data_IF_285002859829
#
_entry.id   IF_285002859829
#
_cell.length_a   1.000
_cell.length_b   1.000
_cell.length_c   1.000
_cell.angle_alpha   90.00
_cell.angle_beta   90.00
_cell.angle_gamma   90.00
#
_symmetry.space_group_name_H-M   'P 1'
#
loop_
_entity.id
_entity.type
_entity.pdbx_description
1 polymer ?
#
# COMPACT_ATOMS: atom_id res chain seq x y z
N UNK A 1 17.57 17.44 2.30
CA UNK A 1 17.75 17.53 3.82
C UNK A 1 16.13 17.53 4.16
N UNK A 2 16.12 16.40 4.58
CA UNK A 2 14.33 15.55 5.60
C UNK A 2 13.94 16.66 5.93
N UNK A 3 14.26 17.55 6.52
CA UNK A 3 13.73 18.46 7.91
C UNK A 3 13.19 19.47 7.24
N UNK A 4 13.50 19.83 6.13
CA UNK A 4 12.82 21.61 5.28
C UNK A 4 11.14 20.94 5.33
N UNK A 5 10.50 22.20 6.48
CA UNK A 5 8.88 22.37 5.83
C UNK A 5 7.55 21.05 6.64
N UNK A 6 8.15 21.26 8.10
CA UNK A 6 7.13 20.47 8.55
C UNK A 6 7.00 18.98 8.43
N UNK A 7 8.09 18.66 7.21
CA UNK A 7 8.16 17.22 7.40
C UNK A 7 9.53 16.39 7.97
N UNK A 8 9.09 15.04 8.00
CA UNK A 8 10.67 14.50 8.92
C UNK A 8 10.52 13.01 8.44
N UNK A 9 11.89 12.41 8.95
CA UNK A 9 11.54 10.90 8.27
C UNK A 9 11.40 10.94 10.04
N UNK A 10 10.49 9.63 10.55
CA UNK A 10 10.36 8.80 12.22
C UNK A 10 10.74 7.39 11.83
N UNK A 11 11.35 7.01 12.03
CA UNK A 11 11.79 5.55 12.37
C UNK A 11 11.04 4.77 13.10
N UNK A 12 10.16 3.54 12.95
CA UNK A 12 9.37 3.07 13.83
C UNK A 12 9.90 1.72 13.78
N UNK A 13 10.98 1.58 14.75
CA UNK A 13 11.65 -0.26 14.65
C UNK A 13 10.09 -1.15 15.38
N UNK A 14 10.50 -2.45 14.04
CA UNK A 14 9.44 -3.12 14.51
C UNK A 14 9.69 -3.80 16.21
N UNK A 15 11.14 -4.47 16.21
CA UNK A 15 11.04 -4.54 17.68
C UNK A 15 10.99 -3.60 18.90
N UNK A 16 11.13 -2.34 18.77
CA UNK A 16 10.21 -1.53 20.05
C UNK A 16 9.02 -1.99 20.44
N UNK A 17 8.39 -2.92 19.67
CA UNK A 17 6.96 -2.89 19.54
C UNK A 17 6.70 -4.54 20.04
N UNK A 18 7.69 -5.55 19.44
CA UNK A 18 7.75 -7.33 20.02
C UNK A 18 7.80 -7.17 20.98
N UNK A 19 8.40 -6.08 21.87
CA UNK A 19 8.68 -6.47 23.37
C UNK A 19 7.79 -6.65 23.86
N UNK A 20 6.26 -5.52 23.45
CA UNK A 20 5.02 -5.27 24.46
C UNK A 20 4.36 -6.58 24.31
N UNK A 21 4.43 -7.30 23.38
CA UNK A 21 3.70 -8.69 22.95
C UNK A 21 4.03 -10.04 23.12
N UNK A 22 5.80 -10.08 23.91
CA UNK A 22 6.42 -11.18 23.89
C UNK A 22 6.53 -12.01 22.68
N UNK A 23 6.35 -11.87 21.60
CA UNK A 23 6.84 -12.59 20.49
C UNK A 23 8.39 -12.19 19.87
N UNK A 24 8.59 -12.99 18.49
CA UNK A 24 9.82 -12.92 18.28
C UNK A 24 10.40 -12.35 17.34
N UNK A 25 9.48 -11.19 17.21
CA UNK A 25 9.90 -9.82 16.45
C UNK A 25 9.26 -9.56 15.42
N UNK A 26 8.54 -10.32 15.25
CA UNK A 26 7.78 -10.76 13.57
C UNK A 26 6.48 -9.84 13.39
N UNK A 27 6.02 -9.18 12.50
CA UNK A 27 4.79 -9.03 12.07
C UNK A 27 4.21 -10.27 11.30
N UNK A 28 3.09 -10.47 11.62
CA UNK A 28 1.55 -11.71 11.26
C UNK A 28 1.42 -11.01 9.67
N UNK A 29 1.60 -9.65 9.12
CA UNK A 29 1.36 -9.02 8.40
C UNK A 29 1.35 -7.26 8.65
N UNK A 30 1.17 -6.49 7.21
CA UNK A 30 0.58 -5.29 7.35
C UNK A 30 -0.10 -4.25 8.18
N UNK A 31 -1.10 -5.08 8.49
CA UNK A 31 -2.12 -4.43 9.48
C UNK A 31 -1.76 -4.32 10.87
N UNK A 32 -0.94 -5.50 10.97
CA UNK A 32 -0.27 -5.52 12.06
C UNK A 32 0.34 -5.07 12.65
N UNK A 33 1.87 -4.49 11.50
CA UNK A 33 2.50 -3.13 11.39
C UNK A 33 2.00 -1.57 11.60
N UNK A 34 0.68 -1.58 10.89
CA UNK A 34 0.30 -0.22 10.97
C UNK A 34 -0.52 -0.22 12.20
N UNK A 35 -0.91 -1.05 13.11
CA UNK A 35 -1.55 -1.05 14.44
C UNK A 35 -0.48 -0.86 15.64
N UNK A 36 0.99 -1.19 15.37
CA UNK A 36 2.08 -0.76 15.90
C UNK A 36 2.45 1.01 16.07
N UNK A 37 1.85 1.87 14.82
CA UNK A 37 2.07 2.80 14.61
C UNK A 37 0.92 3.38 14.39
N UNK A 38 -0.13 3.25 15.33
CA UNK A 38 -1.70 3.65 15.42
C UNK A 38 -1.04 4.92 15.40
N UNK A 39 -0.50 5.34 17.27
CA UNK A 39 -0.45 6.40 17.87
C UNK A 39 -0.07 7.47 17.16
N UNK A 40 1.55 7.34 16.44
CA UNK A 40 1.89 8.19 15.13
C UNK A 40 0.83 8.67 14.03
N UNK A 41 0.23 7.68 13.50
CA UNK A 41 -0.79 7.80 12.58
C UNK A 41 -2.27 8.59 13.48
N UNK A 42 -2.68 8.84 14.59
CA UNK A 42 -3.23 10.04 15.43
C UNK A 42 -2.59 10.94 15.77
N UNK A 43 -1.69 11.36 15.19
CA UNK A 43 -0.66 12.65 16.05
C UNK A 43 -0.73 13.19 15.23
N UNK A 44 -0.40 12.79 14.00
CA UNK A 44 -0.27 13.74 12.55
C UNK A 44 -1.27 14.27 12.13
N UNK A 45 -0.82 15.24 11.27
CA UNK A 45 -2.09 16.49 11.20
C UNK A 45 -2.83 16.20 9.14
N UNK A 46 -1.88 15.75 8.59
CA UNK A 46 -2.47 15.14 7.02
C UNK A 46 -3.38 14.71 6.90
N UNK A 47 -4.81 14.92 6.07
CA UNK A 47 -5.70 14.48 5.91
C UNK A 47 -5.51 12.71 5.40
N UNK A 48 -4.05 12.54 4.76
CA UNK A 48 -4.30 11.79 3.80
C UNK A 48 -2.52 10.97 3.73
N UNK A 49 -2.63 9.98 3.71
CA UNK A 49 -1.64 8.89 3.53
C UNK A 49 -1.23 7.77 2.62
N UNK A 50 -0.04 8.08 2.00
CA UNK A 50 0.11 6.91 0.95
C UNK A 50 0.82 5.90 1.77
N UNK A 51 0.49 4.86 1.52
CA UNK A 51 1.01 3.43 1.71
C UNK A 51 1.93 2.85 0.86
N UNK A 52 3.41 2.50 0.75
CA UNK A 52 4.29 1.83 -0.18
C UNK A 52 4.93 0.89 0.62
N UNK A 53 5.57 0.09 -0.16
CA UNK A 53 6.39 -1.02 0.04
C UNK A 53 7.68 -0.58 -0.11
N UNK A 54 8.84 -0.31 0.62
CA UNK A 54 10.40 0.16 0.68
C UNK A 54 11.27 -0.74 -0.63
N UNK A 55 10.53 -1.68 -1.37
CA UNK A 55 11.40 -2.48 -2.55
C UNK A 55 10.96 -1.89 -3.45
N UNK A 56 10.30 -0.86 -3.45
CA UNK A 56 9.74 -0.10 -4.91
C UNK A 56 10.40 1.24 -5.64
N UNK A 57 11.00 1.11 -6.90
CA UNK A 57 11.85 2.23 -7.28
C UNK A 57 10.53 2.68 -8.18
N UNK A 58 10.15 3.63 -8.42
CA UNK A 58 8.95 4.11 -9.13
C UNK A 58 9.18 6.02 -9.69
N UNK A 59 8.72 6.06 -11.03
CA UNK A 59 9.41 7.50 -10.70
C UNK A 59 7.27 8.31 -10.81
N UNK A 60 6.98 7.50 -10.59
CA UNK A 60 5.41 7.96 -10.01
C UNK A 60 5.12 9.62 -9.97
N UNK A 61 4.31 10.51 -9.95
CA UNK A 61 4.30 11.87 -9.49
C UNK A 61 3.25 11.56 -8.45
N UNK A 62 3.60 11.35 -7.41
CA UNK A 62 1.84 11.34 -5.97
C UNK A 62 1.18 12.12 -6.30
N UNK A 63 1.58 13.84 -6.30
CA UNK A 63 0.48 14.61 -6.43
C UNK A 63 -0.13 14.17 -7.17
N UNK A 64 -0.43 13.60 -8.60
CA UNK A 64 -1.14 13.33 -9.38
C UNK A 64 -2.48 12.33 -8.94
N UNK A 65 -1.42 10.93 -8.01
CA UNK A 65 -2.01 10.65 -7.63
C UNK A 65 -3.24 11.00 -6.62
N UNK A 66 -3.21 11.42 -5.97
CA UNK A 66 -3.46 12.29 -4.92
C UNK A 66 -4.70 13.10 -5.30
N UNK A 67 -4.45 13.90 -6.42
CA UNK A 67 -5.56 14.76 -7.35
C UNK A 67 -6.67 14.32 -8.14
N UNK A 68 -6.03 12.87 -8.32
CA UNK A 68 -7.37 12.08 -8.75
C UNK A 68 -7.90 11.16 -7.84
N UNK A 69 -7.35 10.96 -6.50
CA UNK A 69 -8.04 10.15 -5.54
C UNK A 69 -9.04 11.48 -5.05
N UNK A 70 -9.02 12.43 -5.03
CA UNK A 70 -9.34 13.60 -4.18
C UNK A 70 -10.52 13.72 -5.39
N UNK A 71 -10.57 14.17 -6.39
CA UNK A 71 -10.85 14.08 -7.80
C UNK A 71 -12.53 13.10 -7.95
N UNK A 72 -11.97 11.74 -7.40
CA UNK A 72 -12.87 10.58 -7.83
C UNK A 72 -13.41 9.93 -6.41
N UNK A 73 -13.30 10.93 -5.68
CA UNK A 73 -14.41 10.80 -3.99
C UNK A 73 -14.38 9.04 -3.44
N UNK A 74 -13.03 8.49 -4.30
CA UNK A 74 -12.66 7.17 -4.04
C UNK A 74 -12.58 7.25 -2.11
N UNK A 75 -12.70 6.03 -1.63
CA UNK A 75 -12.55 5.39 0.12
C UNK A 75 -10.93 5.46 -0.18
N UNK A 76 -10.24 4.42 -0.89
CA UNK A 76 -9.08 4.01 -1.13
C UNK A 76 -8.99 4.08 -3.13
N UNK A 77 -7.28 4.67 -3.63
CA UNK A 77 -7.14 4.56 -4.39
C UNK A 77 -6.07 3.33 -4.73
N UNK A 78 -5.50 2.60 -5.33
CA UNK A 78 -4.63 1.77 -5.41
C UNK A 78 -3.87 2.01 -6.74
N UNK A 79 -2.46 2.40 -6.58
CA UNK A 79 -1.54 2.30 -7.81
C UNK A 79 -1.70 1.12 -8.45
N UNK A 80 -1.67 0.84 -10.03
CA UNK A 80 -1.83 -0.69 -10.32
C UNK A 80 -1.11 -0.49 -12.20
N UNK A 81 -0.58 -1.27 -12.46
CA UNK A 81 -0.08 -1.30 -14.31
C UNK A 81 -0.77 -2.32 -15.13
N UNK A 82 -0.55 -2.06 -15.90
CA UNK A 82 -0.78 -2.95 -17.22
C UNK A 82 -0.01 -3.85 -17.58
N UNK A 83 1.62 -3.85 -16.58
CA UNK A 83 2.54 -4.63 -17.33
C UNK A 83 2.54 -5.77 -16.44
N UNK A 84 2.93 -6.90 -17.01
CA UNK A 84 2.93 -8.56 -16.68
C UNK A 84 3.54 -8.70 -15.35
N UNK A 85 3.70 -9.59 -14.22
CA UNK A 85 4.74 -9.87 -13.19
C UNK A 85 4.04 -10.81 -12.85
N UNK A 86 5.26 -11.06 -11.82
CA UNK A 86 4.67 -12.71 -11.02
C UNK A 86 3.66 -13.05 -10.72
N UNK A 87 3.02 -14.30 -10.74
CA UNK A 87 1.86 -14.38 -10.45
C UNK A 87 1.74 -14.41 -8.43
N UNK A 88 2.80 -14.26 -7.83
CA UNK A 88 2.63 -13.99 -6.15
C UNK A 88 1.84 -12.48 -5.95
N UNK A 89 1.88 -11.84 -6.99
CA UNK A 89 1.58 -10.29 -7.37
C UNK A 89 -0.17 -10.37 -6.86
N UNK A 90 -0.89 -9.04 -6.38
CA UNK A 90 -2.33 -9.16 -6.34
C UNK A 90 -2.36 -8.26 -7.74
N UNK A 91 -3.77 -8.62 -8.60
CA UNK A 91 -4.12 -8.66 -9.56
C UNK A 91 -5.20 -8.24 -9.05
N UNK A 92 -5.75 -6.73 -9.90
CA UNK A 92 -7.12 -6.27 -9.98
C UNK A 92 -8.04 -6.24 -10.90
N UNK A 93 -9.39 -6.50 -10.88
CA UNK A 93 -10.24 -6.40 -12.21
C UNK A 93 -11.32 -4.85 -11.88
N UNK A 94 -10.89 -4.28 -12.98
CA UNK A 94 -11.21 -2.78 -13.40
C UNK A 94 -12.71 -2.75 -13.76
N UNK A 95 -13.48 -2.10 -13.95
CA UNK A 95 -14.95 -1.44 -14.20
C UNK A 95 -14.53 -0.58 -15.20
N UNK A 96 -15.66 -0.11 -16.33
CA UNK A 96 -15.48 0.87 -16.69
C UNK A 96 -14.89 2.33 -16.69
N UNK A 97 -15.33 2.24 -14.88
CA UNK A 97 -14.89 3.86 -14.50
C UNK A 97 -13.56 3.50 -13.75
N UNK A 98 -12.80 2.49 -13.66
CA UNK A 98 -11.66 2.67 -13.00
C UNK A 98 -11.78 2.16 -11.57
N UNK A 99 -12.94 1.71 -11.03
CA UNK A 99 -13.08 0.86 -9.74
C UNK A 99 -13.09 -0.85 -9.62
N UNK A 100 -12.17 -0.79 -8.69
CA UNK A 100 -11.84 -2.44 -8.67
C UNK A 100 -12.68 -3.06 -8.13
N UNK A 101 -13.77 -4.11 -8.85
CA UNK A 101 -14.34 -5.05 -8.70
C UNK A 101 -14.00 -5.89 -8.44
N UNK A 102 -12.97 -6.42 -8.66
CA UNK A 102 -12.31 -7.90 -8.21
C UNK A 102 -10.86 -7.61 -7.93
N UNK A 103 -10.36 -8.49 -7.06
CA UNK A 103 -8.84 -8.56 -6.22
C UNK A 103 -8.64 -10.13 -6.46
N UNK A 104 -7.72 -10.39 -7.21
CA UNK A 104 -7.01 -11.95 -7.34
C UNK A 104 -5.53 -11.58 -6.36
N UNK A 105 -5.68 -13.22 -5.79
CA UNK A 105 -3.94 -12.86 -5.46
C UNK A 105 -3.48 -14.27 -5.35
N UNK A 106 -2.13 -14.27 -5.80
CA UNK A 106 -1.57 -15.92 -5.89
C UNK A 106 -1.95 -16.46 -7.52
N UNK A 107 -2.51 -15.94 -8.21
CA UNK A 107 -2.94 -16.30 -9.55
C UNK A 107 -2.86 -15.18 -10.61
N UNK A 108 -2.30 -15.91 -11.58
CA UNK A 108 -2.30 -14.90 -12.68
C UNK A 108 -3.05 -14.60 -13.86
N UNK A 109 -3.79 -13.20 -13.52
CA UNK A 109 -4.85 -12.90 -14.62
C UNK A 109 -4.45 -12.29 -15.59
N UNK A 110 -4.61 -12.98 -16.84
CA UNK A 110 -3.80 -12.04 -17.94
C UNK A 110 -4.29 -10.53 -18.32
N UNK A 111 -5.57 -10.54 -17.96
CA UNK A 111 -6.96 -9.22 -18.78
C UNK A 111 -6.46 -8.34 -16.80
N UNK A 112 -5.60 -8.77 -16.01
CA UNK A 112 -5.46 -7.64 -14.10
C UNK A 112 -4.71 -6.79 -14.70
N UNK A 113 -5.14 -5.91 -13.95
CA UNK A 113 -4.04 -5.26 -13.46
C UNK A 113 -3.26 -5.24 -12.23
N UNK A 114 -1.96 -5.33 -12.37
CA UNK A 114 -0.87 -5.62 -11.69
C UNK A 114 -0.71 -4.18 -10.53
N UNK A 115 -1.30 -5.06 -9.16
CA UNK A 115 -1.21 -4.03 -8.06
C UNK A 115 0.49 -3.48 -7.59
N UNK A 116 0.81 -2.62 -7.62
CA UNK A 116 2.50 -1.76 -7.49
C UNK A 116 2.04 -2.05 -5.98
N UNK A 117 1.66 -2.26 -5.03
CA UNK A 117 1.85 -1.58 -3.37
C UNK A 117 1.55 -0.78 -2.85
N UNK A 118 1.27 0.60 -3.90
CA UNK A 118 0.80 2.17 -3.64
C UNK A 118 -0.63 2.64 -2.90
N UNK A 119 -1.36 3.10 -2.17
CA UNK A 119 -2.68 3.01 -1.96
C UNK A 119 -2.00 4.22 -1.38
N UNK A 120 -3.48 5.13 -1.52
CA UNK A 120 -3.91 6.76 -1.24
C UNK A 120 -5.02 6.55 -0.63
N UNK A 121 -5.35 6.97 0.54
CA UNK A 121 -6.74 7.10 0.99
C UNK A 121 -6.68 8.26 2.60
N UNK A 122 -7.69 8.57 3.27
CA UNK A 122 -7.97 9.23 4.08
C UNK A 122 -7.29 8.66 5.59
N UNK A 123 -6.82 9.05 5.97
CA UNK A 123 -5.45 8.74 7.31
C UNK A 123 -6.80 8.01 8.49
N UNK A 124 -8.11 8.92 8.70
CA UNK A 124 -9.04 8.82 9.49
C UNK A 124 -10.20 7.19 9.18
N UNK A 125 -9.95 6.71 7.61
CA UNK A 125 -10.47 5.63 7.20
C UNK A 125 -9.69 4.52 6.90
N UNK A 126 -7.93 4.68 7.68
CA UNK A 126 -6.89 4.09 7.78
C UNK A 126 -6.89 3.53 9.31
N UNK A 127 -7.33 4.53 10.05
CA UNK A 127 -7.05 4.28 11.29
C UNK A 127 -8.19 3.28 11.54
N UNK A 128 -9.45 3.92 11.02
CA UNK A 128 -10.46 2.82 11.36
C UNK A 128 -10.83 1.40 10.35
N UNK A 129 -10.13 1.32 9.88
CA UNK A 129 -9.45 0.05 9.09
C UNK A 129 -8.62 -1.11 9.43
N UNK A 130 -7.88 -0.66 10.35
CA UNK A 130 -6.68 -1.26 11.02
C UNK A 130 -7.30 -1.56 12.67
N UNK A 131 -7.93 -0.43 13.00
CA UNK A 131 -8.38 -0.85 14.48
C UNK A 131 -9.58 -2.14 14.29
N UNK A 132 -10.14 -1.83 12.96
CA UNK A 132 -11.57 -2.70 12.96
C UNK A 132 -10.71 -4.41 12.73
N UNK A 133 -9.92 -4.03 11.59
CA UNK A 133 -8.78 -5.43 11.44
C UNK A 133 -8.47 -5.93 13.09
N UNK A 134 -7.48 -5.39 13.78
CA UNK A 134 -7.21 -5.63 15.18
C UNK A 134 -7.61 -6.21 16.14
N UNK A 135 -9.44 -6.28 16.21
CA UNK A 135 -10.38 -6.18 16.87
C UNK A 135 -10.74 -7.63 16.67
N UNK A 136 -10.70 -8.09 15.42
CA UNK A 136 -10.72 -9.38 14.74
C UNK A 136 -9.72 -10.31 14.28
N UNK A 137 -8.49 -9.92 14.87
CA UNK A 137 -7.24 -11.09 15.03
C UNK A 137 -7.02 -10.95 12.79
N UNK A 138 -7.51 -9.81 12.40
CA UNK A 138 -6.93 -10.15 11.15
C UNK A 138 -5.62 -9.44 10.68
N UNK A 139 -4.80 -9.54 9.82
CA UNK A 139 -3.63 -8.92 10.04
C UNK A 139 -3.33 -9.18 8.40
N UNK A 140 -4.13 -9.36 7.52
CA UNK A 140 -3.23 -9.44 5.83
C UNK A 140 -4.05 -8.45 5.36
N UNK A 141 -3.26 -7.13 5.00
CA UNK A 141 -4.03 -5.65 4.21
C UNK A 141 -4.38 -6.07 2.52
N UNK A 142 -4.06 -7.57 1.94
CA UNK A 142 -4.25 -8.09 1.18
C UNK A 142 -5.51 -8.56 0.96
N UNK A 143 -5.45 -9.35 1.79
CA UNK A 143 -7.08 -10.77 2.14
C UNK A 143 -7.96 -9.76 2.79
N UNK A 144 -7.64 -9.16 4.16
CA UNK A 144 -9.05 -8.28 4.74
C UNK A 144 -9.29 -7.06 4.32
N UNK A 145 -8.59 -6.56 3.98
CA UNK A 145 -8.81 -4.81 3.52
C UNK A 145 -9.38 -4.93 1.81
N UNK A 146 -8.62 -5.32 1.17
CA UNK A 146 -8.36 -5.47 -0.43
C UNK A 146 -9.87 -5.85 -0.89
N UNK A 147 -9.49 -7.40 -0.49
CA UNK A 147 -10.45 -8.39 -1.32
C UNK A 147 -12.11 -7.92 -0.17
N UNK A 148 -11.70 -8.44 1.37
CA UNK A 148 -12.96 -8.53 1.86
C UNK A 148 -13.81 -7.06 1.77
N UNK A 149 -13.28 -5.85 1.45
CA UNK A 149 -13.88 -5.06 1.72
C UNK A 149 -14.16 -4.17 -0.07
N UNK A 150 -13.76 -4.76 -0.93
CA UNK A 150 -14.09 -4.26 -1.93
C UNK A 150 -15.65 -4.20 -2.63
N UNK A 151 -16.53 -4.82 -1.72
CA UNK A 151 -17.97 -4.60 -1.67
C UNK A 151 -18.25 -3.81 -0.95
N UNK A 152 -18.40 -3.02 -0.09
CA UNK A 152 -18.32 -2.32 1.14
C UNK A 152 -17.77 -0.56 1.35
N UNK A 153 -16.71 -0.64 0.20
CA UNK A 153 -15.89 0.61 0.10
C UNK A 153 -15.56 0.79 -1.59
N UNK A 154 -15.31 2.08 -2.02
CA UNK A 154 -15.36 2.51 -3.35
C UNK A 154 -13.50 2.52 -3.22
N UNK A 155 -12.93 1.31 -4.22
CA UNK A 155 -11.44 1.39 -4.32
C UNK A 155 -11.49 1.73 -5.96
N UNK A 156 -10.64 2.22 -5.68
CA UNK A 156 -10.11 2.73 -7.62
C UNK A 156 -8.93 2.76 -8.01
N UNK A 157 -8.72 2.07 -8.98
CA UNK A 157 -7.30 2.13 -9.83
C UNK A 157 -6.91 3.30 -10.33
N UNK A 158 -5.73 3.48 -9.80
CA UNK A 158 -4.85 4.65 -10.73
C UNK A 158 -3.68 3.63 -11.54
N UNK A 159 -4.02 3.74 -12.69
CA UNK A 159 -3.04 2.83 -13.84
C UNK A 159 -1.61 3.67 -14.66
N UNK A 160 -0.79 3.24 -13.72
CA UNK A 160 0.45 3.84 -14.44
C UNK A 160 1.70 2.54 -15.06
N UNK A 161 1.89 3.11 -16.20
CA UNK A 161 2.44 2.19 -16.90
C UNK A 161 4.01 2.62 -17.76
N UNK A 162 4.90 4.16 -16.50
CA UNK A 162 5.88 4.10 -16.55
C UNK A 162 6.95 3.55 -16.03
N UNK A 163 7.85 3.48 -15.74
CA UNK A 163 8.83 2.79 -15.03
C UNK A 163 8.48 2.62 -13.51
N UNK A 164 8.49 1.18 -13.22
CA UNK A 164 8.20 0.26 -11.90
C UNK A 164 9.32 -0.53 -11.39
N UNK A 165 9.70 -0.99 -11.06
CA UNK A 165 10.87 -1.99 -10.71
C UNK A 165 11.11 -2.39 -8.97
N UNK A 166 10.46 -3.24 -8.80
CA UNK A 166 11.18 -3.58 -7.25
C UNK A 166 12.13 -4.40 -7.32
N UNK A 167 13.18 -4.05 -5.97
CA UNK A 167 14.19 -4.37 -5.61
C UNK A 167 14.26 -5.39 -4.22
N UNK A 168 13.65 -6.96 -5.03
CA UNK A 168 13.40 -7.68 -4.39
C UNK A 168 14.56 -9.04 -4.48
N UNK A 169 15.60 -9.16 -5.09
CA UNK A 169 16.46 -9.93 -5.16
C UNK A 169 18.06 -9.34 -5.57
N UNK A 170 18.86 -9.97 -5.71
CA UNK A 170 20.49 -9.12 -5.27
C UNK A 170 20.78 -9.00 -6.95
N UNK A 171 20.20 -10.14 -7.98
CA UNK A 171 20.69 -9.34 -9.38
C UNK A 171 19.58 -7.92 -9.75
N UNK A 172 18.07 -7.75 -9.28
CA UNK A 172 17.69 -6.67 -8.84
C UNK A 172 18.55 -5.60 -8.50
N UNK A 173 18.69 -5.73 -7.62
CA UNK A 173 19.35 -4.61 -6.61
C UNK A 173 21.12 -4.24 -7.48
N UNK A 174 21.89 -5.36 -8.21
CA UNK A 174 22.97 -4.99 -8.81
C UNK A 174 22.69 -4.31 -10.25
N UNK A 175 21.45 -5.07 -10.73
CA UNK A 175 21.11 -4.03 -12.01
C UNK A 175 20.90 -2.44 -12.11
N UNK A 176 20.64 -1.89 -10.75
CA UNK A 176 20.73 -0.61 -10.50
C UNK A 176 21.79 0.13 -10.12
N UNK A 177 22.42 -0.62 -9.65
CA UNK A 177 23.78 0.06 -9.07
C UNK A 177 25.02 -0.10 -10.57
N UNK A 178 24.89 -0.99 -10.97
CA UNK A 178 25.90 -0.84 -12.58
C UNK A 178 25.86 0.20 -13.69
N UNK A 179 24.79 0.68 -13.79
CA UNK A 179 24.21 1.90 -14.88
C UNK A 179 24.75 3.26 -14.12
N UNK A 180 25.05 3.63 -12.86
CA UNK A 180 25.72 4.80 -12.01
C UNK A 180 27.11 4.86 -12.14
#
# INVERSE_FOLDING_TARGET
>A
DLSRNHGGLTLLPAFAYAERRGDAGRFRGKVEALGCVMDYLKDIRQDYVVLTDSDLVINLPLDDVLRDHIASGADMTAVCTSLPGPESDTYFQLDNSGRIVDVAHDVFTPEGFRCLNIFVLRRDLLIQLVTDCMAHNQYSFRHNILQDRKDTLHFRAYVWDGYAARIDTIEACLLYTSDA
#
